data_IF_310657704387
#
_entry.id   IF_310657704387
#
_cell.length_a   1.000
_cell.length_b   1.000
_cell.length_c   1.000
_cell.angle_alpha   90.00
_cell.angle_beta   90.00
_cell.angle_gamma   90.00
#
_symmetry.space_group_name_H-M   'P 1'
#
loop_
_entity.id
_entity.type
_entity.pdbx_description
1 polymer ?
#
# COMPACT_ATOMS: atom_id res chain seq x y z
N UNK A 1 6.37 5.12 68.07
CA UNK A 1 5.72 3.79 68.31
C UNK A 1 4.79 3.45 67.49
N UNK A 2 4.87 2.51 66.24
CA UNK A 2 4.01 1.71 65.25
C UNK A 2 2.95 0.60 65.44
N UNK A 3 2.08 0.60 64.69
CA UNK A 3 1.31 -0.62 64.72
C UNK A 3 1.08 -0.87 63.29
N UNK A 4 1.36 -1.04 62.34
CA UNK A 4 0.81 -2.26 61.77
C UNK A 4 -0.18 -3.17 61.86
N UNK A 5 -0.91 -2.83 60.69
CA UNK A 5 -1.92 -4.27 60.27
C UNK A 5 -1.89 -4.24 58.33
N UNK A 6 -1.32 -4.98 58.21
CA UNK A 6 -1.27 -6.10 56.79
C UNK A 6 -2.40 -6.67 57.38
N UNK A 7 -3.12 -7.42 55.96
CA UNK A 7 -3.88 -8.62 56.14
C UNK A 7 -4.41 -8.31 54.43
N UNK A 8 -3.56 -9.28 53.55
CA UNK A 8 -3.94 -9.96 52.51
C UNK A 8 -3.52 -11.72 52.65
N UNK A 9 -4.37 -12.36 52.50
CA UNK A 9 -3.67 -14.14 52.22
C UNK A 9 -4.64 -14.30 50.65
N UNK A 10 -3.98 -14.60 49.83
CA UNK A 10 -4.33 -15.88 48.72
C UNK A 10 -2.62 -15.81 47.43
N UNK A 11 -1.65 -16.25 48.51
CA UNK A 11 -0.82 -17.22 47.00
C UNK A 11 0.25 -17.66 47.45
N UNK A 12 -0.39 -19.33 47.63
CA UNK A 12 0.49 -20.54 48.24
C UNK A 12 -0.43 -21.47 47.09
N UNK A 13 0.42 -21.95 45.97
CA UNK A 13 0.41 -23.24 45.35
C UNK A 13 1.38 -23.31 43.97
N UNK A 14 2.42 -23.12 44.56
CA UNK A 14 3.03 -24.20 44.10
C UNK A 14 3.86 -24.94 44.67
N UNK A 15 3.59 -26.81 44.03
CA UNK A 15 4.23 -27.46 44.02
C UNK A 15 3.56 -29.03 43.59
N UNK A 16 3.92 -29.79 42.50
CA UNK A 16 4.07 -31.09 41.87
C UNK A 16 3.83 -31.81 40.77
N UNK A 17 4.93 -31.78 40.01
CA UNK A 17 4.94 -32.83 39.08
C UNK A 17 6.02 -32.35 38.09
N UNK A 18 7.23 -32.88 38.45
CA UNK A 18 8.34 -33.30 37.43
C UNK A 18 8.15 -34.30 36.56
N UNK A 19 7.71 -34.39 35.40
CA UNK A 19 8.14 -35.43 34.30
C UNK A 19 8.47 -34.89 32.58
N UNK A 20 9.56 -35.77 32.45
CA UNK A 20 10.75 -35.83 31.68
C UNK A 20 9.96 -36.51 30.21
N UNK A 21 11.39 -35.71 29.01
CA UNK A 21 11.01 -35.98 27.59
C UNK A 21 10.18 -36.36 26.33
N UNK A 22 10.11 -35.70 25.19
CA UNK A 22 11.41 -35.98 24.27
C UNK A 22 11.24 -35.04 23.56
N UNK A 23 12.21 -34.52 22.50
CA UNK A 23 12.91 -33.88 22.21
C UNK A 23 13.17 -34.54 20.46
N UNK A 24 13.01 -33.91 19.45
CA UNK A 24 12.57 -35.31 17.89
C UNK A 24 13.88 -35.58 17.44
N UNK A 25 13.66 -36.54 16.78
CA UNK A 25 14.40 -37.60 15.97
C UNK A 25 14.29 -37.17 14.32
N UNK A 26 15.61 -36.62 14.43
CA UNK A 26 16.05 -36.78 12.86
C UNK A 26 18.08 -36.26 13.09
N UNK A 27 18.76 -37.16 13.17
CA UNK A 27 19.99 -36.75 12.91
C UNK A 27 20.95 -38.00 12.86
N UNK A 28 21.34 -38.71 11.82
CA UNK A 28 22.37 -39.76 11.69
C UNK A 28 22.53 -40.97 10.26
N UNK A 29 22.71 -40.67 9.13
CA UNK A 29 23.29 -41.39 8.52
C UNK A 29 24.60 -41.34 7.54
N UNK A 30 25.44 -41.48 7.53
CA UNK A 30 26.87 -41.38 7.15
C UNK A 30 26.79 -43.07 6.42
N UNK A 31 27.50 -42.70 5.08
CA UNK A 31 28.80 -43.17 4.47
C UNK A 31 28.77 -42.88 3.37
N UNK A 32 30.02 -42.53 2.98
CA UNK A 32 31.02 -42.75 2.06
C UNK A 32 30.47 -43.02 0.24
N UNK A 33 31.05 -42.34 -0.39
CA UNK A 33 31.63 -43.31 -1.73
C UNK A 33 31.86 -41.54 -2.58
N UNK A 34 33.62 -41.59 -2.47
CA UNK A 34 34.35 -41.58 -3.50
C UNK A 34 34.08 -39.93 -4.46
N UNK A 35 35.37 -38.99 -3.88
CA UNK A 35 36.45 -38.22 -5.23
C UNK A 35 35.95 -37.76 -6.53
N UNK A 36 35.92 -37.00 -6.96
CA UNK A 36 36.34 -36.13 -7.74
C UNK A 36 36.94 -35.00 -8.15
N UNK A 37 38.17 -34.81 -8.40
CA UNK A 37 38.99 -34.01 -8.55
C UNK A 37 38.75 -32.85 -9.87
N UNK A 38 39.16 -31.35 -9.66
CA UNK A 38 38.70 -30.70 -10.56
C UNK A 38 39.79 -30.39 -11.46
N UNK A 39 39.85 -30.70 -12.86
CA UNK A 39 40.79 -30.35 -14.14
C UNK A 39 40.26 -29.29 -15.08
N UNK A 40 40.76 -28.05 -15.05
CA UNK A 40 40.79 -27.01 -15.76
C UNK A 40 41.21 -27.42 -17.36
N UNK A 41 40.62 -26.90 -18.37
CA UNK A 41 41.41 -26.68 -19.56
C UNK A 41 41.24 -25.73 -20.51
N UNK A 42 41.94 -24.30 -20.81
CA UNK A 42 41.49 -23.61 -21.81
C UNK A 42 42.63 -24.35 -22.52
N UNK A 43 41.43 -23.56 -24.08
CA UNK A 43 42.77 -23.92 -25.02
C UNK A 43 42.06 -22.58 -25.78
N UNK A 44 42.45 -22.00 -26.65
CA UNK A 44 42.48 -21.05 -27.48
C UNK A 44 42.33 -21.68 -29.37
N UNK A 45 41.76 -20.84 -30.35
CA UNK A 45 41.69 -20.95 -31.71
C UNK A 45 41.51 -19.46 -32.51
N UNK A 46 42.25 -18.50 -32.71
CA UNK A 46 41.95 -17.88 -33.99
C UNK A 46 42.48 -17.97 -35.03
N UNK A 47 41.87 -17.66 -36.53
CA UNK A 47 42.11 -17.09 -37.96
C UNK A 47 41.93 -17.73 -38.41
N UNK A 48 41.04 -17.07 -40.00
CA UNK A 48 41.88 -16.28 -41.00
C UNK A 48 40.48 -17.68 -42.12
N UNK A 49 39.68 -16.81 -42.79
CA UNK A 49 39.52 -16.30 -43.51
C UNK A 49 39.89 -17.34 -45.56
N UNK A 50 38.56 -16.71 -45.98
CA UNK A 50 38.08 -16.47 -47.44
C UNK A 50 38.87 -16.85 -48.20
N UNK A 51 38.21 -16.75 -49.50
CA UNK A 51 38.29 -17.54 -50.94
C UNK A 51 37.09 -18.77 -51.09
N UNK A 52 36.76 -19.34 -52.41
CA UNK A 52 36.61 -18.85 -53.19
C UNK A 52 35.47 -18.59 -53.96
N UNK A 53 34.57 -18.35 -55.13
CA UNK A 53 33.84 -18.49 -56.30
C UNK A 53 34.19 -19.74 -56.81
N UNK A 54 33.44 -20.61 -56.87
CA UNK A 54 33.21 -21.48 -58.88
C UNK A 54 31.63 -21.28 -59.19
N UNK A 55 31.67 -21.28 -60.31
CA UNK A 55 30.45 -20.81 -61.34
C UNK A 55 29.70 -22.54 -61.14
N UNK A 56 28.45 -22.16 -61.15
CA UNK A 56 26.94 -23.40 -62.04
C UNK A 56 26.23 -22.69 -63.00
N UNK A 57 25.82 -22.60 -64.02
CA UNK A 57 25.08 -22.11 -64.79
C UNK A 57 24.61 -23.59 -64.64
N UNK A 58 22.80 -23.84 -65.07
CA UNK A 58 21.91 -24.54 -65.36
C UNK A 58 20.82 -23.91 -65.34
N UNK A 59 19.77 -23.57 -66.65
CA UNK A 59 19.05 -22.67 -66.57
C UNK A 59 17.52 -23.71 -65.73
N UNK A 60 16.31 -22.95 -65.39
CA UNK A 60 15.37 -23.82 -65.54
C UNK A 60 14.50 -22.19 -65.80
N UNK A 61 13.17 -22.70 -66.52
CA UNK A 61 12.11 -22.05 -67.52
C UNK A 61 11.61 -21.17 -66.53
N UNK A 62 11.85 -19.78 -67.13
CA UNK A 62 10.59 -18.65 -66.68
C UNK A 62 9.42 -18.84 -66.69
N UNK A 63 8.29 -19.87 -65.51
CA UNK A 63 7.11 -19.37 -65.97
C UNK A 63 6.61 -18.17 -66.02
N UNK A 64 5.86 -17.99 -66.38
CA UNK A 64 5.05 -16.30 -66.33
C UNK A 64 3.82 -16.79 -65.42
N UNK A 65 4.13 -15.92 -64.17
CA UNK A 65 2.91 -15.93 -63.11
C UNK A 65 2.28 -15.12 -63.17
N UNK A 66 1.03 -14.85 -63.84
CA UNK A 66 -0.21 -13.96 -64.41
C UNK A 66 -0.26 -13.75 -62.47
N UNK A 67 0.40 -12.48 -62.40
CA UNK A 67 -0.24 -11.47 -61.12
C UNK A 67 -1.82 -11.20 -61.31
N UNK A 68 -2.52 -12.09 -60.62
CA UNK A 68 -4.26 -11.70 -60.49
C UNK A 68 -4.07 -10.55 -59.92
N UNK A 69 -4.47 -9.44 -60.15
CA UNK A 69 -4.94 -8.12 -59.22
C UNK A 69 -5.92 -8.77 -58.06
N UNK A 70 -5.47 -8.90 -56.79
CA UNK A 70 -5.97 -9.61 -55.51
C UNK A 70 -6.21 -7.89 -54.96
N UNK A 71 -6.89 -6.74 -55.75
CA UNK A 71 -6.92 -5.84 -54.66
C UNK A 71 -8.23 -5.56 -53.98
N UNK A 72 -9.26 -6.91 -54.34
CA UNK A 72 -10.66 -6.26 -53.52
C UNK A 72 -10.68 -6.84 -51.87
N UNK A 73 -9.51 -8.00 -51.52
CA UNK A 73 -9.31 -8.54 -50.52
C UNK A 73 -8.39 -7.52 -49.18
N UNK A 74 -7.28 -6.80 -49.64
CA UNK A 74 -6.62 -5.61 -48.96
C UNK A 74 -7.46 -4.81 -48.74
N UNK A 75 -8.50 -4.47 -49.54
CA UNK A 75 -9.66 -3.33 -48.82
C UNK A 75 -10.47 -3.61 -48.09
N UNK A 76 -10.87 -4.99 -47.58
CA UNK A 76 -11.28 -5.39 -46.90
C UNK A 76 -11.02 -5.42 -45.49
N UNK A 77 -9.86 -5.86 -45.56
CA UNK A 77 -9.23 -6.06 -44.58
C UNK A 77 -8.56 -4.56 -43.65
N UNK A 78 -8.54 -3.77 -44.46
CA UNK A 78 -8.41 -2.33 -43.71
C UNK A 78 -9.58 -1.56 -43.46
N UNK A 79 -10.77 -2.03 -43.91
CA UNK A 79 -11.96 -1.49 -43.30
C UNK A 79 -12.47 -2.11 -41.99
N UNK A 80 -12.03 -3.59 -42.18
CA UNK A 80 -12.49 -4.05 -40.88
C UNK A 80 -11.12 -3.82 -39.79
N UNK A 81 -9.72 -3.08 -39.79
CA UNK A 81 -8.96 -2.43 -39.31
C UNK A 81 -9.81 -1.25 -38.75
N UNK A 82 -10.24 -0.31 -39.50
CA UNK A 82 -10.91 1.29 -38.97
C UNK A 82 -12.32 0.78 -38.19
N UNK A 83 -12.99 -0.15 -37.64
CA UNK A 83 -13.68 -0.29 -36.99
C UNK A 83 -13.59 -0.51 -35.03
N UNK A 84 -12.23 -1.01 -35.23
CA UNK A 84 -11.90 -1.41 -33.62
C UNK A 84 -12.86 -0.16 -32.58
N UNK A 85 -13.21 -0.56 -31.54
CA UNK A 85 -14.05 -0.11 -31.03
C UNK A 85 -13.02 1.03 -30.25
N UNK A 86 -12.85 2.37 -30.08
CA UNK A 86 -11.96 2.73 -29.16
C UNK A 86 -12.51 2.88 -27.89
N UNK A 87 -11.22 2.11 -26.71
CA UNK A 87 -11.47 1.60 -25.86
C UNK A 87 -11.72 2.92 -25.32
N UNK A 88 -12.38 3.47 -24.22
CA UNK A 88 -12.78 4.45 -23.25
C UNK A 88 -11.13 4.62 -22.69
N UNK A 89 -11.06 6.01 -22.78
CA UNK A 89 -9.25 6.31 -23.18
C UNK A 89 -9.21 6.40 -21.47
N UNK A 90 -9.07 5.41 -20.22
CA UNK A 90 -8.45 5.13 -19.09
C UNK A 90 -7.99 6.61 -18.94
N UNK A 91 -8.23 7.28 -17.94
CA UNK A 91 -7.99 8.20 -17.57
C UNK A 91 -6.82 8.03 -16.11
N UNK A 92 -5.34 7.54 -16.28
CA UNK A 92 -4.08 7.20 -15.68
C UNK A 92 -3.60 7.91 -15.85
N UNK A 93 -3.00 8.24 -14.48
CA UNK A 93 -1.74 9.15 -14.13
C UNK A 93 -1.06 8.45 -13.71
N UNK A 94 0.44 8.67 -13.82
CA UNK A 94 2.01 8.65 -13.25
C UNK A 94 2.37 9.52 -12.20
N UNK A 95 2.83 8.57 -10.98
CA UNK A 95 3.74 9.55 -10.55
C UNK A 95 4.99 8.98 -9.47
N UNK A 96 5.85 9.41 -9.60
CA UNK A 96 7.25 8.80 -9.19
C UNK A 96 8.11 9.14 -8.33
N UNK A 97 8.17 8.48 -7.31
CA UNK A 97 9.67 9.46 -6.22
C UNK A 97 10.81 10.09 -6.68
N UNK A 98 11.28 11.37 -6.48
CA UNK A 98 12.36 12.03 -6.47
C UNK A 98 13.56 10.62 -7.56
N UNK A 99 13.60 9.78 -6.89
CA UNK A 99 14.76 8.62 -6.94
C UNK A 99 14.11 7.83 -8.38
N UNK A 100 12.95 8.02 -8.11
CA UNK A 100 12.41 7.07 -9.54
C UNK A 100 12.25 5.68 -8.51
N UNK A 101 12.53 5.61 -7.65
CA UNK A 101 12.33 3.96 -6.95
C UNK A 101 11.37 3.44 -6.90
N UNK A 102 9.86 4.76 -6.42
CA UNK A 102 8.48 4.53 -5.57
C UNK A 102 7.70 4.77 -6.90
N UNK A 103 6.69 4.49 -7.38
CA UNK A 103 5.94 4.49 -8.54
C UNK A 103 4.33 4.38 -7.93
N UNK A 104 3.52 5.47 -7.99
CA UNK A 104 2.21 5.24 -7.95
C UNK A 104 1.59 5.39 -8.95
N UNK A 105 0.65 4.35 -9.71
CA UNK A 105 0.00 4.51 -10.91
C UNK A 105 -1.32 4.61 -10.51
N UNK A 106 -2.08 5.36 -10.74
CA UNK A 106 -3.66 5.69 -10.59
C UNK A 106 -4.71 5.76 -11.74
N UNK A 107 -5.57 5.59 -11.47
CA UNK A 107 -6.65 4.70 -12.80
C UNK A 107 -7.75 5.32 -11.98
N UNK A 108 -8.63 6.39 -12.31
CA UNK A 108 -9.76 6.86 -12.12
C UNK A 108 -11.38 6.67 -12.41
N UNK A 109 -11.18 5.82 -13.42
CA UNK A 109 -12.22 4.72 -14.13
C UNK A 109 -12.38 3.26 -13.70
N UNK A 110 -13.58 2.96 -13.93
CA UNK A 110 -14.73 3.16 -13.37
C UNK A 110 -14.75 3.90 -11.52
N UNK A 111 -13.33 3.72 -10.71
CA UNK A 111 -13.46 3.50 -9.40
C UNK A 111 -12.01 4.61 -9.49
N UNK A 112 -11.43 5.17 -8.62
CA UNK A 112 -10.40 5.46 -8.28
C UNK A 112 -9.89 4.52 -7.89
N UNK A 113 -8.55 4.50 -8.41
CA UNK A 113 -7.65 2.98 -8.21
C UNK A 113 -6.33 2.96 -8.49
N UNK A 114 -5.32 2.81 -7.34
CA UNK A 114 -3.43 3.06 -7.70
C UNK A 114 -3.31 1.53 -7.44
N UNK A 115 -2.18 1.82 -7.83
CA UNK A 115 -1.15 0.60 -7.17
C UNK A 115 -0.05 1.62 -6.86
N UNK A 116 1.17 0.93 -6.10
CA UNK A 116 2.30 0.95 -5.56
C UNK A 116 3.57 0.27 -5.92
N UNK A 117 4.42 0.56 -6.64
CA UNK A 117 5.48 0.23 -7.51
C UNK A 117 7.23 0.20 -6.08
N UNK A 118 7.65 -0.30 -5.88
CA UNK A 118 9.33 -0.10 -5.84
C UNK A 118 10.12 -0.33 -6.58
N UNK A 119 11.15 -0.11 -7.63
CA UNK A 119 11.75 -0.87 -8.38
C UNK A 119 10.75 -1.22 -9.53
N UNK A 120 9.85 -1.09 -10.30
CA UNK A 120 8.96 -2.06 -10.97
C UNK A 120 8.10 -2.99 -10.63
N UNK A 121 8.48 -3.81 -9.31
CA UNK A 121 8.08 -5.09 -8.95
C UNK A 121 6.58 -4.17 -7.73
N UNK A 122 5.33 -4.60 -7.93
CA UNK A 122 4.22 -4.00 -7.35
C UNK A 122 4.03 -4.41 -5.60
N UNK A 123 4.14 -3.47 -4.95
CA UNK A 123 3.88 -3.75 -3.28
C UNK A 123 2.48 -3.46 -3.24
N UNK A 124 2.00 -2.81 -3.76
CA UNK A 124 0.30 -2.45 -3.89
C UNK A 124 -0.34 -2.81 -5.54
N UNK A 125 -1.41 -3.70 -5.33
CA UNK A 125 -2.22 -3.53 -6.56
C UNK A 125 -3.71 -2.95 -6.41
N UNK A 126 -4.01 -2.91 -7.40
CA UNK A 126 -5.60 -2.43 -7.70
C UNK A 126 -6.71 -1.76 -6.56
N UNK A 127 -5.79 -1.23 -5.38
CA UNK A 127 -6.49 -0.22 -4.37
C UNK A 127 -7.24 0.59 -4.87
N UNK A 128 -8.31 0.65 -4.13
CA UNK A 128 -9.12 1.25 -3.91
C UNK A 128 -9.33 2.39 -2.72
N UNK A 129 -10.15 3.49 -3.51
CA UNK A 129 -10.52 4.48 -2.57
C UNK A 129 -11.63 5.44 -2.66
N UNK A 130 -12.45 5.60 -1.97
CA UNK A 130 -13.67 6.58 -2.18
C UNK A 130 -14.79 7.10 -0.69
N UNK A 131 -15.41 8.25 -1.24
CA UNK A 131 -15.97 8.45 0.12
C UNK A 131 -16.95 9.05 0.08
N UNK A 132 -17.68 8.67 1.20
CA UNK A 132 -19.62 8.44 1.44
C UNK A 132 -20.09 9.59 1.74
N UNK A 133 -20.32 10.98 1.03
CA UNK A 133 -20.77 12.19 1.67
C UNK A 133 -22.19 12.41 1.40
N UNK A 134 -23.09 12.43 2.48
CA UNK A 134 -24.36 12.75 2.28
C UNK A 134 -24.97 11.43 1.46
N UNK A 135 -24.57 10.65 1.30
CA UNK A 135 -25.07 9.25 0.29
C UNK A 135 -24.76 9.48 -0.86
N UNK A 136 -23.68 10.08 -1.23
CA UNK A 136 -22.85 10.62 -2.41
C UNK A 136 -21.36 10.69 -3.02
N UNK A 137 -21.36 9.25 -3.07
CA UNK A 137 -20.02 8.75 -3.32
C UNK A 137 -19.01 9.10 -3.98
N UNK A 138 -17.92 10.27 -3.77
CA UNK A 138 -16.52 10.54 -4.24
C UNK A 138 -16.09 9.21 -4.36
N UNK A 139 -14.68 9.13 -5.71
CA UNK A 139 -14.01 8.29 -5.80
C UNK A 139 -14.45 7.24 -6.86
N UNK A 140 -15.70 7.22 -7.30
CA UNK A 140 -16.60 6.19 -8.29
C UNK A 140 -17.38 7.03 -9.49
N UNK A 141 -17.25 6.49 -10.75
CA UNK A 141 -17.62 6.95 -12.41
C UNK A 141 -17.20 8.52 -12.01
N UNK A 142 -16.04 8.68 -11.27
CA UNK A 142 -16.48 10.23 -11.53
C UNK A 142 -14.78 11.12 -12.53
N UNK A 143 -15.27 12.01 -13.29
CA UNK A 143 -14.55 12.49 -14.21
C UNK A 143 -13.29 13.56 -13.81
N UNK A 144 -12.56 13.11 -14.37
CA UNK A 144 -10.91 13.89 -13.83
C UNK A 144 -11.37 15.67 -14.76
N UNK A 145 -11.55 16.71 -14.49
CA UNK A 145 -11.53 17.81 -14.82
C UNK A 145 -10.24 18.61 -14.86
N UNK A 146 -9.31 18.20 -14.02
CA UNK A 146 -7.67 18.48 -14.76
C UNK A 146 -6.66 17.83 -13.72
N UNK A 147 -5.79 17.53 -14.47
CA UNK A 147 -4.41 17.46 -13.19
C UNK A 147 -3.73 18.55 -12.80
N UNK A 148 -2.40 18.92 -11.78
CA UNK A 148 -1.94 19.53 -11.30
C UNK A 148 -0.96 18.69 -10.93
N UNK A 149 0.66 19.05 -11.29
CA UNK A 149 1.83 18.09 -10.76
C UNK A 149 2.85 19.24 -10.03
N UNK A 150 3.49 18.92 -9.05
CA UNK A 150 4.67 19.36 -8.52
C UNK A 150 5.83 18.89 -7.67
N UNK A 151 6.61 19.45 -7.61
CA UNK A 151 7.51 18.42 -7.05
C UNK A 151 8.17 19.45 -5.94
N UNK A 152 8.50 19.19 -4.85
CA UNK A 152 8.52 19.40 -4.00
C UNK A 152 9.67 19.30 -3.02
N UNK A 153 11.05 20.39 -2.72
CA UNK A 153 12.35 20.13 -1.98
C UNK A 153 12.63 20.59 -1.48
N UNK A 154 12.35 20.89 0.24
CA UNK A 154 12.97 21.33 1.29
C UNK A 154 13.22 20.80 2.51
N UNK A 155 14.20 22.19 3.31
CA UNK A 155 14.43 21.17 4.81
C UNK A 155 13.39 22.29 5.37
N UNK A 156 13.14 21.35 6.77
CA UNK A 156 12.17 21.70 7.85
C UNK A 156 12.70 21.49 9.16
N UNK A 157 12.87 22.41 9.80
CA UNK A 157 13.45 22.35 10.87
C UNK A 157 12.16 22.50 12.13
N UNK A 158 11.78 20.85 12.78
CA UNK A 158 10.93 20.58 13.47
C UNK A 158 11.27 21.89 14.84
N UNK A 159 10.09 22.25 15.09
CA UNK A 159 10.08 23.49 16.43
C UNK A 159 10.48 22.95 18.05
N UNK A 160 10.06 21.45 17.97
CA UNK A 160 10.69 20.49 18.97
C UNK A 160 10.91 19.56 18.23
N UNK A 161 12.30 19.08 18.52
CA UNK A 161 13.02 18.17 17.67
C UNK A 161 12.85 17.10 18.59
N UNK A 162 12.15 16.28 17.67
CA UNK A 162 12.43 14.79 17.33
C UNK A 162 13.76 13.63 17.37
N UNK A 163 13.73 12.60 16.04
CA UNK A 163 14.93 11.80 15.73
C UNK A 163 16.31 12.68 15.08
N UNK A 164 14.83 13.94 14.63
CA UNK A 164 16.34 14.96 13.79
C UNK A 164 15.94 16.27 13.94
N UNK A 165 17.44 16.97 14.15
CA UNK A 165 17.09 18.82 14.10
C UNK A 165 16.49 19.31 12.87
N UNK A 166 17.07 18.89 11.66
CA UNK A 166 16.52 19.11 10.19
C UNK A 166 15.72 17.69 9.67
N UNK A 167 14.70 17.61 8.89
CA UNK A 167 14.39 16.85 8.11
C UNK A 167 13.85 17.32 6.55
N UNK A 168 14.64 16.53 5.38
CA UNK A 168 14.41 16.68 4.13
C UNK A 168 13.23 16.47 4.05
N UNK A 169 12.25 17.10 3.26
CA UNK A 169 10.93 16.77 2.79
C UNK A 169 11.32 16.47 0.87
N UNK A 170 11.03 15.58 0.34
CA UNK A 170 11.35 15.51 -1.22
C UNK A 170 10.47 14.67 -1.28
N UNK A 171 9.47 15.18 -2.39
CA UNK A 171 8.43 14.39 -3.07
C UNK A 171 7.94 14.75 -4.88
N UNK A 172 7.30 14.31 -4.89
CA UNK A 172 6.34 14.64 -6.41
C UNK A 172 4.89 14.77 -5.80
N UNK A 173 4.08 15.40 -6.54
CA UNK A 173 2.70 15.24 -6.11
C UNK A 173 2.25 15.27 -7.60
N UNK A 174 0.79 14.62 -7.30
CA UNK A 174 -0.41 15.09 -8.67
C UNK A 174 -1.22 15.53 -7.31
N UNK A 175 -1.98 16.67 -8.05
CA UNK A 175 -3.90 16.67 -7.39
C UNK A 175 -4.38 16.86 -8.60
N UNK A 176 -5.66 15.81 -8.79
CA UNK A 176 -6.55 15.24 -9.20
C UNK A 176 -7.98 16.22 -8.88
N UNK A 177 -7.95 17.37 -9.80
CA UNK A 177 -9.73 17.91 -10.17
C UNK A 177 -10.51 17.23 -10.42
N UNK A 178 -11.22 16.75 -9.50
CA UNK A 178 -12.35 15.53 -9.52
C UNK A 178 -13.50 16.37 -10.20
N UNK A 179 -14.19 16.06 -10.83
CA UNK A 179 -16.12 16.49 -11.06
C UNK A 179 -16.49 15.98 -9.74
N UNK A 180 -17.49 16.93 -9.07
CA UNK A 180 -18.33 16.98 -8.11
C UNK A 180 -17.55 17.25 -6.63
N UNK A 181 -16.41 18.53 -7.27
CA UNK A 181 -16.01 19.64 -6.03
C UNK A 181 -15.36 18.72 -4.89
N UNK A 182 -14.50 18.21 -5.72
CA UNK A 182 -13.26 17.07 -4.44
C UNK A 182 -12.32 17.23 -5.88
N UNK A 183 -11.24 16.87 -4.70
CA UNK A 183 -9.37 15.96 -5.02
C UNK A 183 -8.89 14.97 -4.43
N UNK A 184 -8.23 14.22 -5.40
CA UNK A 184 -7.33 13.79 -4.50
C UNK A 184 -5.94 14.00 -4.78
N UNK A 185 -5.10 13.75 -3.95
CA UNK A 185 -3.88 14.27 -3.83
C UNK A 185 -3.08 13.10 -3.76
N UNK A 186 -2.60 12.57 -4.52
CA UNK A 186 -1.00 11.95 -4.22
C UNK A 186 0.09 12.45 -4.28
N UNK A 187 1.08 11.85 -3.22
CA UNK A 187 2.41 12.12 -3.29
C UNK A 187 3.44 11.20 -2.86
N UNK A 188 4.38 11.30 -3.76
CA UNK A 188 5.39 10.06 -4.01
C UNK A 188 6.73 10.49 -3.39
N UNK A 189 7.23 10.28 -2.65
CA UNK A 189 8.24 10.40 -1.45
C UNK A 189 9.57 9.10 -1.80
N UNK A 190 10.79 9.36 -1.52
CA UNK A 190 11.60 7.84 -1.52
C UNK A 190 11.61 7.06 -0.71
N UNK A 191 10.90 7.55 0.50
CA UNK A 191 10.36 6.87 2.22
C UNK A 191 8.91 5.85 1.91
N UNK A 192 8.38 6.46 0.88
CA UNK A 192 6.78 5.79 0.36
C UNK A 192 5.93 6.73 -0.64
N UNK A 193 4.70 6.37 0.03
CA UNK A 193 3.47 7.04 -0.73
C UNK A 193 2.46 7.79 0.41
N UNK A 194 1.81 8.67 -0.39
CA UNK A 194 0.81 9.01 0.49
C UNK A 194 -0.78 9.81 -0.33
N UNK A 195 -1.63 9.52 -0.11
CA UNK A 195 -3.17 10.46 -0.34
C UNK A 195 -3.73 10.75 0.52
N UNK A 196 -4.76 11.78 -0.08
CA UNK A 196 -5.60 12.31 0.69
C UNK A 196 -6.84 12.97 0.20
N UNK A 197 -7.90 13.06 0.62
CA UNK A 197 -9.08 13.71 -0.08
C UNK A 197 -8.79 15.43 0.35
N UNK A 198 -9.77 16.08 -0.52
CA UNK A 198 -9.71 17.30 -0.31
C UNK A 198 -11.09 18.17 -0.80
N UNK A 199 -12.16 18.75 -0.08
CA UNK A 199 -13.33 19.08 -0.69
C UNK A 199 -13.45 20.35 -1.11
N UNK A 200 -14.07 20.82 -1.58
CA UNK A 200 -14.36 22.22 -1.95
C UNK A 200 -15.94 22.01 -2.04
N UNK A 201 -16.93 21.57 -1.31
CA UNK A 201 -18.55 21.69 -1.33
C UNK A 201 -19.11 22.71 -1.22
N UNK A 202 -19.91 23.15 -1.70
CA UNK A 202 -20.47 24.35 -1.09
C UNK A 202 -21.89 24.58 0.11
N UNK A 203 -21.88 23.34 0.62
CA UNK A 203 -22.60 23.11 2.35
C UNK A 203 -21.71 23.47 3.22
N UNK A 204 -22.34 23.90 3.57
CA UNK A 204 -21.26 24.47 5.07
C UNK A 204 -20.81 23.22 6.21
N UNK A 205 -21.76 22.36 6.09
CA UNK A 205 -21.74 21.30 6.85
C UNK A 205 -22.03 19.81 5.94
N UNK A 206 -21.33 18.64 6.05
CA UNK A 206 -21.98 17.60 5.59
C UNK A 206 -21.35 16.18 6.56
N UNK A 207 -22.20 14.82 6.13
CA UNK A 207 -21.79 14.50 6.91
C UNK A 207 -20.92 13.16 5.87
N UNK A 208 -19.87 12.21 6.50
CA UNK A 208 -19.21 11.69 6.46
C UNK A 208 -20.37 9.84 6.72
N UNK A 209 -20.51 9.10 6.03
CA UNK A 209 -20.85 8.29 6.30
C UNK A 209 -20.38 6.98 6.22
N UNK A 210 -19.28 7.00 5.36
CA UNK A 210 -18.11 6.00 5.34
C UNK A 210 -17.19 6.56 4.57
N UNK A 211 -15.84 5.99 4.79
CA UNK A 211 -14.68 6.06 3.82
C UNK A 211 -14.04 5.14 3.68
N UNK A 212 -13.81 4.62 2.22
CA UNK A 212 -12.83 3.72 2.02
C UNK A 212 -11.16 3.18 1.41
N UNK A 213 -10.79 2.74 2.30
CA UNK A 213 -9.09 2.66 2.71
C UNK A 213 -9.26 1.31 2.30
N UNK A 214 -8.60 0.70 0.84
CA UNK A 214 -7.93 -0.61 0.86
C UNK A 214 -6.74 -0.78 0.55
N UNK A 215 -5.94 -1.60 0.81
CA UNK A 215 -4.53 -2.27 0.46
C UNK A 215 -4.58 -3.37 0.60
N UNK A 216 -4.40 -3.59 -1.32
CA UNK A 216 -4.58 -4.83 -1.93
C UNK A 216 -2.78 -5.12 -1.87
N UNK A 217 -2.27 -6.28 -1.62
CA UNK A 217 -1.21 -6.87 -1.83
C UNK A 217 -0.95 -7.95 -2.90
N UNK A 218 -0.09 -8.34 -3.80
CA UNK A 218 0.04 -9.30 -4.83
C UNK A 218 -0.20 -10.65 -4.13
N UNK A 219 0.04 -10.54 -3.22
CA UNK A 219 0.58 -12.41 -2.97
C UNK A 219 0.09 -12.32 -0.91
N UNK A 220 -0.53 -13.52 -0.33
CA UNK A 220 -0.14 -13.78 0.92
C UNK A 220 1.23 -13.64 1.33
N UNK A 221 1.30 -11.88 2.54
CA UNK A 221 2.38 -11.34 3.11
C UNK A 221 2.10 -11.48 4.58
N UNK A 222 3.09 -11.51 5.16
CA UNK A 222 3.39 -11.89 6.55
C UNK A 222 3.36 -10.07 7.25
N UNK A 223 2.11 -10.07 8.06
CA UNK A 223 1.86 -8.69 8.46
C UNK A 223 2.17 -8.92 10.15
N UNK A 224 2.94 -8.03 10.89
CA UNK A 224 2.81 -7.39 12.30
C UNK A 224 1.55 -6.45 12.57
N UNK A 225 0.89 -7.65 12.97
CA UNK A 225 -0.65 -6.77 13.28
C UNK A 225 -1.25 -6.98 14.68
N UNK A 226 -1.05 -5.53 14.94
CA UNK A 226 -1.67 -4.98 16.43
C UNK A 226 -3.12 -5.17 16.69
N UNK A 227 -3.40 -6.67 16.72
CA UNK A 227 -5.15 -6.82 16.74
C UNK A 227 -5.26 -6.25 18.28
N UNK A 228 -6.57 -6.14 17.91
CA UNK A 228 -7.55 -5.67 18.94
C UNK A 228 -8.80 -6.51 18.95
N UNK A 229 -9.35 -6.24 20.07
CA UNK A 229 -11.00 -6.31 20.27
C UNK A 229 -12.22 -5.75 20.31
N UNK A 230 -11.31 -4.52 20.52
CA UNK A 230 -12.69 -3.34 20.26
C UNK A 230 -11.48 -2.05 19.39
N UNK A 231 -12.97 -1.04 19.29
CA UNK A 231 -12.62 0.31 18.96
C UNK A 231 -12.29 1.17 20.10
N UNK A 232 -12.79 0.64 21.11
CA UNK A 232 -12.54 1.18 22.50
C UNK A 232 -11.12 0.69 23.19
N UNK A 233 -10.30 0.92 22.76
CA UNK A 233 -8.97 0.80 23.72
C UNK A 233 -7.70 1.42 23.90
N UNK A 234 -7.28 1.03 24.59
CA UNK A 234 -5.98 1.88 24.77
C UNK A 234 -4.79 1.62 23.85
N UNK A 235 -4.58 1.09 22.65
CA UNK A 235 -3.70 0.82 21.90
C UNK A 235 -2.67 0.04 22.64
N UNK A 236 -2.69 -0.91 23.42
CA UNK A 236 -1.52 -1.34 23.81
C UNK A 236 -1.61 -3.00 23.21
N UNK A 237 -1.08 -3.30 22.03
CA UNK A 237 -1.17 -4.96 21.38
C UNK A 237 0.62 -4.86 21.31
N UNK A 238 0.54 -6.70 21.20
CA UNK A 238 1.52 -7.33 20.93
C UNK A 238 1.53 -7.23 19.22
N UNK A 239 2.46 -7.21 18.71
CA UNK A 239 2.60 -6.85 17.21
C UNK A 239 3.15 -8.56 16.55
N UNK A 240 1.89 -9.85 16.82
CA UNK A 240 2.36 -10.85 16.55
C UNK A 240 2.15 -10.73 15.06
N UNK A 241 3.50 -11.63 14.33
CA UNK A 241 3.59 -11.79 12.88
C UNK A 241 2.53 -12.71 12.32
N UNK A 242 1.95 -12.30 11.47
CA UNK A 242 0.31 -13.22 10.90
C UNK A 242 0.38 -13.45 9.51
N UNK A 243 -0.25 -14.34 8.63
CA UNK A 243 -0.67 -13.84 7.31
C UNK A 243 -1.99 -13.22 7.00
N UNK A 244 -1.95 -12.22 6.35
CA UNK A 244 -2.78 -11.29 5.61
C UNK A 244 -4.42 -12.44 5.62
N UNK A 245 -4.19 -13.13 4.56
CA UNK A 245 -5.33 -14.38 4.32
C UNK A 245 -5.99 -15.07 5.84
N UNK A 246 -5.15 -15.14 7.05
CA UNK A 246 -5.37 -15.88 8.10
C UNK A 246 -6.23 -14.82 9.08
N UNK A 247 -6.31 -13.33 8.74
CA UNK A 247 -6.36 -12.29 9.45
C UNK A 247 -8.56 -11.96 9.10
N UNK A 248 -8.79 -12.96 10.16
CA UNK A 248 -10.58 -12.56 9.93
C UNK A 248 -11.18 -11.19 9.94
N UNK A 249 -11.97 -11.27 8.54
CA UNK A 249 -12.66 -9.72 8.78
C UNK A 249 -12.96 -9.04 10.07
N UNK A 250 -14.06 -10.05 10.75
CA UNK A 250 -14.10 -9.36 12.33
C UNK A 250 -13.16 -9.14 13.18
N UNK A 251 -11.53 -9.39 12.72
CA UNK A 251 -10.81 -8.78 13.77
C UNK A 251 -9.82 -7.42 13.21
N UNK A 252 -9.84 -6.34 13.85
CA UNK A 252 -9.35 -4.99 13.81
C UNK A 252 -7.83 -4.92 14.74
N UNK A 253 -7.28 -3.90 13.79
CA UNK A 253 -6.06 -3.79 14.63
C UNK A 253 -5.53 -1.88 15.06
N UNK A 254 -5.19 -1.34 15.58
CA UNK A 254 -4.51 0.01 15.59
C UNK A 254 -3.38 0.17 14.22
N UNK A 255 -2.76 1.41 14.52
CA UNK A 255 -1.72 1.55 13.19
C UNK A 255 -0.34 1.82 14.33
N UNK A 256 0.46 1.94 13.52
CA UNK A 256 1.07 1.45 12.32
C UNK A 256 0.79 -0.28 12.46
N UNK A 257 0.41 -0.74 10.96
CA UNK A 257 0.43 -2.21 10.69
C UNK A 257 1.89 -2.07 9.72
N UNK A 258 2.50 -2.98 9.93
CA UNK A 258 3.61 -3.49 9.56
C UNK A 258 3.85 -4.47 8.21
N UNK A 259 3.50 -4.76 7.21
CA UNK A 259 3.53 -5.83 6.45
C UNK A 259 4.99 -5.87 5.57
N UNK A 260 5.31 -7.34 5.61
CA UNK A 260 6.59 -7.80 5.12
C UNK A 260 6.20 -8.23 3.50
N UNK A 261 6.89 -7.23 2.62
CA UNK A 261 6.55 -7.47 1.57
C UNK A 261 7.09 -7.85 0.18
N UNK A 262 8.19 -9.20 1.14
CA UNK A 262 9.28 -9.52 0.65
C UNK A 262 10.60 -8.60 -0.38
N UNK A 263 11.70 -9.46 -0.25
CA UNK A 263 12.95 -9.19 -1.25
C UNK A 263 13.41 -7.87 -0.29
N UNK A 264 13.03 -8.27 1.05
CA UNK A 264 13.78 -6.86 1.95
C UNK A 264 12.69 -5.70 2.00
N UNK A 265 11.59 -5.47 1.74
CA UNK A 265 10.94 -4.50 1.14
C UNK A 265 9.85 -5.01 2.34
N UNK A 266 9.79 -3.84 3.03
CA UNK A 266 8.72 -3.22 4.24
C UNK A 266 7.50 -2.38 3.94
N UNK A 267 6.14 -2.48 4.69
CA UNK A 267 4.94 -1.30 4.54
C UNK A 267 4.91 -0.96 5.60
N UNK A 268 5.18 0.12 6.20
CA UNK A 268 4.35 0.76 7.39
C UNK A 268 2.58 1.34 7.24
N UNK A 269 1.95 1.15 7.05
CA UNK A 269 0.63 1.50 7.30
C UNK A 269 -0.10 2.49 8.21
N UNK A 270 0.19 3.73 7.87
CA UNK A 270 -0.32 5.00 8.79
C UNK A 270 -1.67 5.62 8.25
N UNK A 271 -1.48 6.86 9.21
CA UNK A 271 -1.98 7.79 9.04
C UNK A 271 -1.81 9.36 9.40
N UNK A 272 -1.93 10.16 9.46
CA UNK A 272 -1.35 12.00 9.76
C UNK A 272 -2.11 12.30 9.17
N UNK A 273 -1.97 13.96 9.79
CA UNK A 273 -2.94 15.58 10.31
C UNK A 273 -4.56 14.36 10.51
N UNK A 274 -4.84 13.70 11.43
CA UNK A 274 -5.90 13.45 12.01
C UNK A 274 -6.83 14.55 12.83
N UNK A 275 -7.32 15.70 12.84
CA UNK A 275 -8.04 16.26 13.20
C UNK A 275 -9.37 16.38 12.99
N UNK A 276 -10.31 15.95 14.00
CA UNK A 276 -11.47 16.32 13.50
C UNK A 276 -12.35 15.42 12.49
N UNK A 277 -11.81 14.28 12.77
CA UNK A 277 -12.00 13.21 11.91
C UNK A 277 -11.92 11.58 12.79
N UNK A 278 -12.26 10.50 12.67
CA UNK A 278 -12.03 9.14 13.53
C UNK A 278 -10.90 8.95 12.85
N UNK A 279 -10.14 8.29 13.43
CA UNK A 279 -8.54 7.75 13.25
C UNK A 279 -8.98 6.23 12.57
N UNK A 280 -8.37 6.00 11.44
CA UNK A 280 -8.45 4.69 10.84
C UNK A 280 -7.43 3.39 11.69
N UNK A 281 -8.63 2.53 11.92
CA UNK A 281 -8.36 1.15 11.77
C UNK A 281 -8.50 0.22 10.88
N UNK A 282 -7.44 -1.11 10.96
CA UNK A 282 -7.33 -1.88 9.75
C UNK A 282 -8.06 -2.95 10.03
N UNK A 283 -8.53 -3.87 9.42
CA UNK A 283 -9.37 -5.30 9.06
C UNK A 283 -8.94 -5.97 8.44
N UNK A 284 -8.75 -7.25 8.05
CA UNK A 284 -8.69 -8.35 7.55
C UNK A 284 -9.77 -8.67 6.26
N UNK A 285 -9.71 -9.24 5.24
CA UNK A 285 -10.55 -9.73 4.05
C UNK A 285 -10.56 -11.18 3.68
N UNK A 286 -10.20 -12.08 4.81
CA UNK A 286 -9.74 -13.77 4.02
C UNK A 286 -9.03 -13.18 2.95
N UNK A 287 -8.17 -12.72 2.64
CA UNK A 287 -7.83 -11.97 1.48
C UNK A 287 -6.69 -11.33 1.78
N UNK A 288 -5.82 -11.56 0.69
CA UNK A 288 -4.43 -10.66 0.50
C UNK A 288 -4.25 -9.06 0.57
N UNK A 289 -5.64 -8.59 1.29
CA UNK A 289 -5.48 -7.01 1.67
C UNK A 289 -6.10 -6.83 3.14
N UNK A 290 -5.64 -5.40 3.21
CA UNK A 290 -6.16 -4.89 4.60
C UNK A 290 -7.37 -3.79 4.18
N UNK A 291 -8.36 -3.37 4.93
CA UNK A 291 -9.14 -2.63 4.87
C UNK A 291 -9.26 -1.70 6.12
N UNK A 292 -9.54 -0.26 5.81
CA UNK A 292 -9.63 0.63 6.95
C UNK A 292 -11.15 0.60 7.16
N UNK A 293 -11.34 0.64 8.26
CA UNK A 293 -12.70 0.83 9.50
C UNK A 293 -12.06 2.21 10.22
N UNK A 294 -13.60 2.52 10.19
CA UNK A 294 -13.73 4.35 11.41
C UNK A 294 -14.67 3.64 12.43
N UNK A 295 -14.61 4.32 13.83
CA UNK A 295 -15.58 4.24 14.44
C UNK A 295 -16.49 5.25 14.46
N UNK A 296 -17.59 5.03 14.75
CA UNK A 296 -19.09 5.84 14.32
C UNK A 296 -18.89 7.08 15.09
N UNK A 297 -19.84 8.12 15.06
CA UNK A 297 -19.79 9.48 15.30
C UNK A 297 -20.56 9.29 16.61
N UNK A 298 -19.70 9.67 17.92
CA UNK A 298 -21.04 9.52 19.52
C UNK A 298 -21.56 10.03 19.44
N UNK A 299 -23.02 9.88 19.49
CA UNK A 299 -24.23 10.43 19.97
C UNK A 299 -24.63 10.82 21.14
N UNK A 300 -24.07 9.74 22.38
CA UNK A 300 -24.05 9.52 23.84
C UNK A 300 -22.70 8.63 24.22
N UNK A 301 -22.82 9.93 25.24
CA UNK A 301 -21.59 9.27 25.80
C UNK A 301 -21.85 8.80 27.53
N UNK A 302 -21.32 8.01 28.18
CA UNK A 302 -21.58 7.44 29.49
C UNK A 302 -20.29 7.32 30.46
N UNK A 303 -19.86 8.48 31.24
CA UNK A 303 -18.92 7.87 31.98
C UNK A 303 -19.65 6.81 33.02
N UNK A 304 -18.38 5.55 32.78
CA UNK A 304 -18.96 4.50 33.60
C UNK A 304 -17.92 4.02 35.22
N UNK A 305 -16.63 4.50 34.41
CA UNK A 305 -15.48 4.66 35.76
C UNK A 305 -14.30 6.11 34.69
N UNK A 306 -13.63 6.02 36.18
CA UNK A 306 -12.28 7.01 36.04
C UNK A 306 -11.81 6.82 34.24
N UNK A 307 -11.58 7.76 33.68
CA UNK A 307 -11.56 7.39 32.61
C UNK A 307 -11.62 6.38 31.18
N UNK A 308 -12.92 6.32 31.90
CA UNK A 308 -13.93 4.86 30.99
C UNK A 308 -14.85 5.69 30.18
N UNK A 309 -14.94 6.62 29.58
CA UNK A 309 -16.02 7.55 29.13
C UNK A 309 -16.69 6.57 27.80
N UNK A 310 -17.58 5.45 27.94
CA UNK A 310 -18.16 4.38 27.01
C UNK A 310 -18.92 5.20 25.68
N UNK A 311 -18.92 5.15 24.62
CA UNK A 311 -19.87 5.70 23.43
C UNK A 311 -21.23 4.58 24.20
N UNK A 312 -22.20 5.01 24.44
CA UNK A 312 -23.95 3.87 24.71
C UNK A 312 -24.28 3.95 23.29
N UNK A 313 -24.68 5.14 22.21
CA UNK A 313 -25.49 4.94 20.86
C UNK A 313 -24.02 6.17 20.35
N UNK A 314 -24.34 5.42 19.33
CA UNK A 314 -23.66 5.67 17.63
C UNK A 314 -24.27 6.10 16.76
N UNK A 315 -24.19 7.13 16.07
CA UNK A 315 -24.50 7.17 14.49
C UNK A 315 -24.02 6.65 13.62
N UNK A 316 -25.12 6.40 12.29
CA UNK A 316 -24.79 5.89 11.09
C UNK A 316 -23.43 6.11 10.25
N UNK A 317 -23.19 7.54 10.52
CA UNK A 317 -22.13 8.24 9.97
C UNK A 317 -21.14 8.30 10.83
N UNK A 318 -19.52 8.11 10.23
CA UNK A 318 -18.27 8.15 11.03
C UNK A 318 -18.16 10.11 11.54
N UNK A 319 -18.24 10.57 10.66
CA UNK A 319 -17.90 12.15 10.97
C UNK A 319 -18.62 13.16 10.46
N UNK A 320 -18.88 14.53 11.33
CA UNK A 320 -19.80 15.82 10.94
C UNK A 320 -18.57 16.41 10.12
N UNK A 321 -18.83 17.47 9.51
CA UNK A 321 -16.64 18.18 8.58
C UNK A 321 -17.88 19.19 7.73
N UNK A 322 -16.80 19.87 7.89
CA UNK A 322 -16.95 21.39 6.97
C UNK A 322 -17.35 20.49 5.49
N UNK A 323 -18.28 20.92 4.46
CA UNK A 323 -17.86 20.71 3.23
C UNK A 323 -16.59 21.29 2.43
N UNK A 324 -16.36 22.61 2.31
CA UNK A 324 -14.38 22.28 2.17
C UNK A 324 -13.54 22.28 3.60
N UNK A 325 -12.82 21.20 3.27
CA UNK A 325 -11.95 21.01 4.24
C UNK A 325 -10.65 20.08 3.53
N UNK A 326 -9.56 19.91 3.64
CA UNK A 326 -8.69 18.56 3.76
C UNK A 326 -8.86 17.37 4.91
N UNK A 327 -8.62 16.20 3.93
CA UNK A 327 -9.16 14.78 4.87
C UNK A 327 -7.54 14.50 5.35
N UNK A 328 -7.45 13.76 6.31
CA UNK A 328 -5.99 12.95 6.49
C UNK A 328 -5.20 12.40 5.59
N UNK A 329 -4.38 12.16 5.66
CA UNK A 329 -3.25 11.48 4.79
C UNK A 329 -3.27 10.02 5.07
N UNK A 330 -3.98 9.03 4.55
CA UNK A 330 -3.44 7.68 4.40
C UNK A 330 -1.60 7.92 4.00
N UNK A 331 -1.05 6.68 4.49
CA UNK A 331 0.60 7.20 4.32
C UNK A 331 0.76 5.04 4.02
N UNK A 332 1.68 5.52 3.20
CA UNK A 332 2.56 3.47 3.22
C UNK A 332 3.99 4.62 3.31
N UNK A 333 4.44 4.27 4.25
CA UNK A 333 5.71 4.07 4.25
C UNK A 333 6.50 2.72 3.63
N UNK A 334 7.80 3.25 2.84
CA UNK A 334 7.94 2.01 1.95
C UNK A 334 9.96 2.13 2.91
N UNK A 335 10.30 0.76 3.12
CA UNK A 335 11.72 0.80 3.05
C UNK A 335 12.33 -0.59 2.43
N UNK A 336 13.82 -0.76 2.67
CA UNK A 336 14.55 -1.93 1.92
C UNK A 336 15.03 -2.34 2.86
N UNK A 337 15.52 -1.93 4.18
CA UNK A 337 16.23 -2.51 4.99
C UNK A 337 15.41 -1.74 6.70
N UNK A 338 15.12 -2.55 7.40
CA UNK A 338 14.36 -2.84 8.71
C UNK A 338 14.71 -1.41 9.33
N UNK A 339 16.01 -0.95 9.48
CA UNK A 339 16.54 0.62 10.30
C UNK A 339 15.78 1.93 9.70
N UNK A 340 15.63 1.56 8.20
CA UNK A 340 14.95 2.83 7.38
C UNK A 340 13.56 2.85 8.61
N UNK A 341 12.68 1.90 8.37
CA UNK A 341 11.76 1.96 9.55
C UNK A 341 11.58 3.25 10.47
N UNK A 342 12.59 3.11 11.51
CA UNK A 342 13.13 3.85 12.45
C UNK A 342 13.48 5.37 12.31
N UNK A 343 14.00 6.03 10.56
CA UNK A 343 14.12 7.18 10.08
C UNK A 343 13.24 7.98 9.83
N UNK A 344 12.23 6.79 8.51
CA UNK A 344 10.90 7.49 7.95
C UNK A 344 10.21 8.22 8.70
N UNK A 345 10.03 9.55 8.45
CA UNK A 345 9.56 10.93 8.84
C UNK A 345 8.32 10.79 8.30
N UNK A 346 7.87 10.57 7.56
CA UNK A 346 6.25 10.80 6.66
C UNK A 346 5.13 11.12 7.77
N UNK A 347 4.84 10.20 9.01
CA UNK A 347 4.14 10.76 9.73
C UNK A 347 4.17 12.30 10.19
N UNK A 348 5.45 12.28 11.05
CA UNK A 348 5.62 14.10 11.05
C UNK A 348 5.86 15.22 10.00
N UNK A 349 6.22 14.68 8.85
CA UNK A 349 6.27 16.00 7.63
C UNK A 349 4.57 15.82 7.18
N UNK A 350 3.93 15.23 7.67
CA UNK A 350 2.15 15.15 7.46
C UNK A 350 1.88 15.53 8.21
N UNK A 351 2.02 16.31 9.28
CA UNK A 351 0.74 17.26 10.23
C UNK A 351 0.65 18.41 9.53
N UNK A 352 0.02 19.31 9.64
CA UNK A 352 -0.07 20.31 9.55
C UNK A 352 1.04 21.26 10.70
N UNK A 353 1.32 21.86 9.83
CA UNK A 353 2.59 23.37 10.75
C UNK A 353 1.71 24.04 11.80
N UNK A 354 1.76 23.90 12.97
CA UNK A 354 1.31 25.01 13.82
C UNK A 354 0.88 24.45 15.11
N UNK A 355 0.80 22.79 15.40
CA UNK A 355 0.34 22.59 16.42
C UNK A 355 1.00 21.36 17.10
N UNK A 356 2.61 21.80 17.39
CA UNK A 356 3.91 21.14 18.39
C UNK A 356 4.08 21.99 19.02
#
# INVERSE_FOLDING_TARGET
MPSNRSCFPYCESLRHASHKLAGPPWAREVKRFTKFSPKSTLAPHARRASESLHLYRRGIRLMSIRTQNSFPLLALLAAILATAPSAPAQSSFDLRSPDNRIEIRIRTVPAVRYDVLLKGRALLQDCTLSLDVDHKILGVDSKVRSSKKRSYDQTVEPAVHQKFARIHENYNEVRLEMEGGYAVVFRSYNEGAAYRFETSLPQQQVKIYREEVRFNFPGDATVFYPQEDSMFSHNERRYVPQRLKEIDPAFIATMPAVVDAGEGAKLAIGESDVEDYPGMWLHGTNGPALVGTFPHYPLKEKLERDRDLRVVEAADYIAVTSGTRTFPWRLTGIVEKDADLLTNQLVWLKSRVGLV
#
